data_IF_856491826520
#
_entry.id   IF_856491826520
#
_cell.length_a   1.000
_cell.length_b   1.000
_cell.length_c   1.000
_cell.angle_alpha   90.00
_cell.angle_beta   90.00
_cell.angle_gamma   90.00
#
_symmetry.space_group_name_H-M   'P 1'
#
loop_
_entity.id
_entity.type
_entity.pdbx_description
1 polymer ?
#
# COMPACT_ATOMS: atom_id res chain seq x y z
N UNK A 1 1.60 17.84 -12.12
CA UNK A 1 2.17 16.58 -12.50
C UNK A 1 0.95 15.39 -13.23
N UNK A 2 1.86 15.13 -13.72
CA UNK A 2 1.28 13.73 -14.80
C UNK A 2 1.42 12.70 -14.46
N UNK A 3 0.26 11.68 -14.05
CA UNK A 3 1.01 10.78 -13.11
C UNK A 3 -0.28 9.41 -12.83
N UNK A 4 0.72 8.37 -13.33
CA UNK A 4 -0.20 7.15 -13.79
C UNK A 4 -0.69 5.92 -12.53
N UNK A 5 -1.97 5.93 -12.39
CA UNK A 5 -2.16 5.11 -11.49
C UNK A 5 -2.66 3.73 -11.60
N UNK A 6 -2.06 2.69 -11.74
CA UNK A 6 -2.42 1.10 -12.17
C UNK A 6 -2.80 0.80 -10.94
N UNK A 7 -4.04 -0.42 -11.09
CA UNK A 7 -4.45 -0.61 -10.19
C UNK A 7 -5.60 0.34 -9.11
N UNK A 8 -6.03 1.41 -10.42
CA UNK A 8 -6.61 2.32 -9.85
C UNK A 8 -8.22 1.97 -9.40
N UNK A 9 -8.47 0.86 -9.74
CA UNK A 9 -10.07 0.47 -9.59
C UNK A 9 -10.41 0.13 -7.81
N UNK A 10 -8.67 -0.01 -7.18
CA UNK A 10 -8.57 -0.84 -6.23
C UNK A 10 -8.98 -0.20 -5.12
N UNK A 11 -9.25 -0.52 -3.53
CA UNK A 11 -9.16 -0.15 -2.36
C UNK A 11 -8.00 1.13 -2.17
N UNK A 12 -7.10 0.91 -3.09
CA UNK A 12 -5.91 2.21 -2.55
C UNK A 12 -6.29 3.47 -3.50
N UNK A 13 -6.31 2.65 -5.18
CA UNK A 13 -6.63 3.61 -6.02
C UNK A 13 -7.69 4.73 -5.85
N UNK A 14 -9.01 4.14 -5.22
CA UNK A 14 -9.93 4.87 -4.75
C UNK A 14 -9.72 5.42 -3.66
N UNK A 15 -8.92 5.34 -3.20
CA UNK A 15 -8.31 6.18 -1.89
C UNK A 15 -7.98 7.61 -2.55
N UNK A 16 -6.79 7.33 -3.18
CA UNK A 16 -6.26 8.54 -3.52
C UNK A 16 -7.13 9.47 -4.46
N UNK A 17 -7.61 8.73 -5.70
CA UNK A 17 -8.44 9.70 -6.32
C UNK A 17 -9.64 10.55 -5.70
N UNK A 18 -10.25 9.60 -4.35
CA UNK A 18 -11.13 10.20 -3.93
C UNK A 18 -11.06 11.82 -2.85
N UNK A 19 -9.83 11.52 -2.59
CA UNK A 19 -8.84 12.33 -2.00
C UNK A 19 -8.17 13.41 -2.35
N UNK A 20 -7.28 13.11 -3.96
CA UNK A 20 -6.43 14.08 -4.90
C UNK A 20 -7.15 14.56 -5.81
N UNK A 21 -7.95 13.93 -6.42
CA UNK A 21 -8.81 14.11 -7.66
C UNK A 21 -8.87 14.97 -8.14
N UNK A 22 -9.34 16.12 -7.16
CA UNK A 22 -9.89 17.75 -7.58
C UNK A 22 -8.95 18.30 -7.08
N UNK A 23 -7.08 17.57 -6.88
CA UNK A 23 -6.35 18.80 -6.80
C UNK A 23 -5.06 18.98 -8.07
N UNK A 24 -5.36 20.22 -8.33
CA UNK A 24 -4.88 21.01 -9.51
C UNK A 24 -3.27 20.71 -9.77
N UNK A 25 -2.79 20.29 -8.29
CA UNK A 25 -1.08 19.67 -8.69
C UNK A 25 -1.01 18.27 -9.75
N UNK A 26 -2.06 17.65 -9.64
CA UNK A 26 -1.79 16.57 -10.32
C UNK A 26 -2.75 16.33 -11.65
N UNK A 27 -3.00 15.39 -12.67
CA UNK A 27 -3.45 15.40 -13.40
C UNK A 27 -3.15 13.54 -13.54
N UNK A 28 -4.50 12.59 -13.03
CA UNK A 28 -4.54 11.43 -12.92
C UNK A 28 -4.87 10.50 -14.52
N UNK A 29 -4.10 9.60 -14.89
CA UNK A 29 -4.43 8.53 -15.76
C UNK A 29 -4.57 7.22 -14.87
N UNK A 30 -5.77 6.72 -14.88
CA UNK A 30 -6.16 5.61 -14.45
C UNK A 30 -6.33 4.30 -15.21
N UNK A 31 -5.11 3.52 -14.89
CA UNK A 31 -4.42 2.18 -15.27
C UNK A 31 -5.29 0.35 -14.76
N UNK A 32 -6.37 0.32 -15.29
CA UNK A 32 -6.68 -1.36 -14.43
C UNK A 32 -6.90 -2.20 -15.30
N UNK A 33 -7.26 -3.09 -15.05
CA UNK A 33 -7.84 -4.39 -15.90
C UNK A 33 -9.20 -3.90 -16.06
N UNK A 34 -10.14 -3.35 -15.18
CA UNK A 34 -11.55 -3.36 -15.45
C UNK A 34 -11.50 -1.67 -16.19
N UNK A 35 -13.28 -1.50 -16.52
CA UNK A 35 -13.72 -0.58 -17.58
C UNK A 35 -14.48 0.19 -16.04
N UNK A 36 -14.16 0.73 -15.45
CA UNK A 36 -14.61 1.86 -14.36
C UNK A 36 -15.01 3.34 -14.76
N UNK A 37 -16.51 3.85 -15.01
CA UNK A 37 -16.39 5.86 -15.14
C UNK A 37 -16.04 6.15 -13.72
N UNK A 38 -14.78 6.78 -14.57
CA UNK A 38 -14.16 8.08 -13.90
C UNK A 38 -14.35 9.27 -14.40
N UNK A 39 -14.42 10.44 -13.10
CA UNK A 39 -14.06 12.05 -14.21
C UNK A 39 -12.20 11.53 -14.67
N UNK A 40 -11.25 10.55 -14.36
CA UNK A 40 -9.98 10.78 -14.76
C UNK A 40 -10.01 9.88 -16.49
N UNK A 41 -9.15 10.27 -16.52
CA UNK A 41 -8.75 9.72 -18.47
C UNK A 41 -8.46 8.03 -17.77
N UNK A 42 -9.35 7.01 -18.18
CA UNK A 42 -9.27 5.79 -17.90
C UNK A 42 -8.52 5.16 -19.40
N UNK A 43 -7.52 3.95 -18.69
CA UNK A 43 -7.15 2.86 -19.79
C UNK A 43 -6.95 1.50 -19.08
N UNK A 44 -7.52 0.41 -20.12
CA UNK A 44 -7.70 -0.87 -20.00
C UNK A 44 -6.32 -1.89 -20.07
N UNK A 45 -5.61 -1.86 -19.27
CA UNK A 45 -4.53 -2.90 -19.91
C UNK A 45 -4.27 -3.51 -18.38
N UNK A 46 -3.42 -5.12 -19.04
CA UNK A 46 -3.26 -5.65 -17.93
C UNK A 46 -1.33 -5.30 -17.85
N UNK A 47 -1.26 -5.37 -16.21
CA UNK A 47 0.37 -4.85 -15.99
C UNK A 47 1.10 -6.40 -16.84
N UNK A 48 0.56 -7.65 -16.71
CA UNK A 48 1.38 -8.80 -17.37
C UNK A 48 1.63 -8.42 -18.77
N UNK A 49 1.62 -7.64 -19.09
CA UNK A 49 1.34 -7.38 -20.99
C UNK A 49 2.46 -6.29 -20.92
N UNK A 50 3.79 -6.22 -21.31
CA UNK A 50 5.16 -4.64 -21.25
C UNK A 50 4.12 -4.11 -22.87
N UNK A 51 4.41 -4.92 -23.45
CA UNK A 51 3.54 -4.10 -25.41
C UNK A 51 2.45 -3.17 -24.87
N UNK A 52 1.43 -3.66 -23.98
CA UNK A 52 0.03 -2.93 -23.83
C UNK A 52 0.05 -2.01 -22.75
N UNK A 53 0.89 -2.00 -21.38
CA UNK A 53 1.14 -0.47 -20.65
C UNK A 53 2.49 0.18 -21.21
N UNK A 54 3.14 -0.12 -21.70
CA UNK A 54 4.28 1.04 -22.31
C UNK A 54 3.50 2.12 -22.67
N UNK A 55 2.82 1.96 -23.74
CA UNK A 55 2.67 3.79 -24.42
C UNK A 55 1.70 4.54 -23.51
N UNK A 56 1.39 4.33 -22.20
CA UNK A 56 0.68 4.50 -21.35
C UNK A 56 1.33 5.54 -20.26
N UNK A 57 2.97 5.02 -19.95
CA UNK A 57 3.76 5.63 -19.49
C UNK A 57 4.30 7.08 -20.02
N UNK A 58 4.29 6.94 -21.38
CA UNK A 58 4.89 8.03 -22.13
C UNK A 58 4.03 9.47 -21.78
N UNK A 59 4.71 10.45 -21.68
CA UNK A 59 4.46 11.98 -20.82
C UNK A 59 3.85 11.92 -19.49
N UNK A 60 3.73 10.48 -18.61
CA UNK A 60 3.83 10.68 -17.32
C UNK A 60 4.57 11.17 -16.12
N UNK A 61 5.09 12.34 -15.50
CA UNK A 61 6.08 12.33 -14.62
C UNK A 61 6.29 10.93 -13.45
N UNK A 62 5.10 10.53 -13.28
CA UNK A 62 5.45 9.35 -12.24
C UNK A 62 4.28 8.58 -12.59
N UNK A 63 4.64 7.09 -11.55
CA UNK A 63 3.55 6.01 -11.34
C UNK A 63 3.40 5.95 -10.33
N UNK A 64 1.83 5.59 -9.92
CA UNK A 64 1.73 5.10 -8.46
C UNK A 64 1.43 3.46 -8.85
N UNK A 65 2.27 2.49 -8.28
CA UNK A 65 1.85 1.55 -8.71
C UNK A 65 1.45 0.53 -7.64
N UNK A 66 0.11 0.17 -7.80
CA UNK A 66 -0.89 -0.23 -7.10
C UNK A 66 -1.31 -1.83 -7.46
N UNK A 67 -1.03 -2.04 -8.43
CA UNK A 67 -1.60 -3.37 -9.10
C UNK A 67 -1.04 -4.23 -8.88
N UNK A 68 -1.58 -5.76 -9.11
CA UNK A 68 -1.42 -6.94 -8.23
C UNK A 68 -2.59 -7.94 -8.68
N UNK A 69 -1.88 -9.12 -10.11
CA UNK A 69 -2.31 -9.95 -10.56
C UNK A 69 -2.74 -10.69 -8.95
N UNK A 70 -3.97 -11.46 -9.15
CA UNK A 70 -5.23 -11.60 -8.10
C UNK A 70 -4.27 -13.25 -8.09
N UNK A 71 -4.24 -13.94 -6.56
CA UNK A 71 -4.28 -15.21 -6.84
C UNK A 71 -3.01 -15.94 -6.22
N UNK A 72 -2.05 -15.22 -5.55
CA UNK A 72 -1.00 -15.41 -4.90
C UNK A 72 -1.25 -15.94 -3.40
N UNK A 73 -2.35 -15.97 -3.24
CA UNK A 73 -3.20 -16.20 -1.30
C UNK A 73 -3.02 -14.93 -0.77
N UNK A 74 -4.01 -15.39 -0.21
CA UNK A 74 -4.33 -13.43 0.79
C UNK A 74 -2.81 -13.53 1.80
N UNK A 75 -2.91 -12.52 2.55
CA UNK A 75 -1.73 -12.23 3.81
C UNK A 75 -2.01 -13.19 4.70
N UNK A 76 -2.61 -13.74 4.52
CA UNK A 76 -2.81 -15.07 5.90
C UNK A 76 -2.48 -16.61 5.22
N UNK A 77 -1.93 -16.58 4.18
CA UNK A 77 -1.80 -17.81 3.25
C UNK A 77 -0.04 -17.66 3.77
N UNK A 78 0.09 -18.75 4.49
CA UNK A 78 1.39 -19.20 4.97
C UNK A 78 1.83 -20.63 4.17
N UNK A 79 0.72 -20.75 3.38
CA UNK A 79 1.60 -22.01 2.29
C UNK A 79 2.26 -21.95 0.95
N UNK A 80 3.81 -22.00 1.34
CA UNK A 80 4.89 -22.03 0.82
C UNK A 80 5.01 -22.74 -0.84
N UNK A 81 3.25 -22.85 -1.19
CA UNK A 81 3.45 -23.42 -2.59
C UNK A 81 3.21 -22.43 -4.16
N UNK A 82 4.51 -22.90 -4.85
CA UNK A 82 4.80 -21.61 -5.62
C UNK A 82 3.49 -22.21 -6.63
N UNK A 83 2.95 -21.11 -6.89
CA UNK A 83 1.94 -20.71 -8.14
C UNK A 83 1.83 -19.88 -9.35
N UNK A 84 1.28 -19.57 -10.47
CA UNK A 84 1.33 -19.34 -11.53
C UNK A 84 1.26 -17.94 -11.62
N UNK A 85 0.13 -17.28 -10.54
CA UNK A 85 0.09 -15.88 -10.13
C UNK A 85 0.96 -15.04 -9.44
N UNK A 86 1.55 -15.71 -8.76
CA UNK A 86 3.14 -15.97 -8.45
C UNK A 86 4.69 -15.02 -9.20
N UNK A 87 4.45 -16.30 -10.05
CA UNK A 87 5.39 -15.79 -11.50
C UNK A 87 5.18 -14.82 -11.85
N UNK A 88 3.72 -14.83 -12.35
CA UNK A 88 2.66 -13.63 -13.10
C UNK A 88 3.37 -12.24 -12.79
N UNK A 89 2.98 -12.32 -10.92
CA UNK A 89 3.25 -10.84 -10.41
C UNK A 89 4.77 -10.01 -10.26
N UNK A 90 5.67 -11.56 -10.40
CA UNK A 90 7.11 -11.25 -10.27
C UNK A 90 7.16 -10.50 -12.15
N UNK A 91 6.90 -11.03 -13.16
CA UNK A 91 6.52 -10.78 -14.38
C UNK A 91 5.73 -8.76 -14.33
N UNK A 92 5.05 -8.69 -13.83
CA UNK A 92 4.26 -7.69 -13.70
C UNK A 92 5.15 -6.32 -12.88
N UNK A 93 5.32 -6.64 -12.08
CA UNK A 93 6.48 -6.01 -11.63
C UNK A 93 7.81 -5.43 -12.33
N UNK A 94 8.30 -6.38 -12.92
CA UNK A 94 9.11 -5.83 -13.75
C UNK A 94 8.62 -4.94 -15.09
N UNK A 95 7.71 -5.30 -15.81
CA UNK A 95 7.10 -4.38 -16.65
C UNK A 95 6.69 -3.27 -16.09
N UNK A 96 6.29 -2.82 -15.03
CA UNK A 96 6.01 -1.64 -14.27
C UNK A 96 7.08 -0.77 -14.30
N UNK A 97 8.11 -1.32 -13.63
CA UNK A 97 9.25 -0.95 -13.55
C UNK A 97 10.19 -0.35 -14.86
N UNK A 98 10.29 -1.66 -15.46
CA UNK A 98 10.81 -1.05 -16.89
C UNK A 98 10.25 -0.03 -17.99
N UNK A 99 8.60 0.17 -17.86
CA UNK A 99 7.98 0.59 -18.78
C UNK A 99 8.25 2.22 -18.14
N UNK A 100 8.22 2.44 -16.68
CA UNK A 100 9.14 3.99 -16.72
C UNK A 100 9.87 4.59 -15.94
N UNK A 101 10.76 3.07 -16.15
CA UNK A 101 12.44 3.45 -17.22
C UNK A 101 12.52 3.82 -18.14
N UNK A 102 11.48 3.06 -19.08
CA UNK A 102 12.00 3.11 -20.73
C UNK A 102 11.30 4.82 -21.21
N UNK A 103 10.45 5.19 -20.27
CA UNK A 103 9.73 6.73 -20.86
C UNK A 103 10.07 7.43 -20.40
N UNK A 104 10.97 7.34 -18.95
CA UNK A 104 11.90 8.48 -18.39
C UNK A 104 11.02 9.24 -17.32
N UNK A 105 10.17 8.30 -16.80
CA UNK A 105 9.53 8.91 -15.67
C UNK A 105 10.79 9.46 -14.13
N UNK A 106 10.17 9.92 -13.80
CA UNK A 106 10.50 11.17 -12.27
C UNK A 106 11.07 10.18 -10.99
N UNK A 107 9.79 9.48 -11.00
CA UNK A 107 9.53 8.35 -9.78
C UNK A 107 8.57 7.42 -9.86
N UNK A 108 8.58 6.70 -8.95
CA UNK A 108 7.81 5.75 -9.01
C UNK A 108 7.41 5.22 -7.25
N UNK A 109 6.49 5.64 -6.82
CA UNK A 109 5.31 5.40 -5.87
C UNK A 109 4.69 4.14 -5.75
N UNK A 110 5.43 3.02 -4.89
CA UNK A 110 5.28 1.43 -5.13
C UNK A 110 4.42 1.02 -3.87
N UNK A 111 3.24 0.52 -3.80
CA UNK A 111 2.34 -0.21 -3.14
C UNK A 111 3.02 -1.25 -1.91
N UNK A 112 4.02 -1.72 -1.36
CA UNK A 112 4.86 -2.61 -0.81
C UNK A 112 3.36 -3.03 0.38
N UNK A 113 3.65 -3.37 1.18
CA UNK A 113 2.95 -3.99 2.55
C UNK A 113 3.59 -4.21 3.49
N UNK A 114 2.99 -4.09 4.48
CA UNK A 114 3.04 -4.37 6.43
C UNK A 114 3.74 -5.67 6.43
N UNK A 115 3.25 -6.52 5.69
CA UNK A 115 3.41 -7.86 5.64
C UNK A 115 4.94 -8.48 4.54
N UNK A 116 5.62 -7.55 4.72
CA UNK A 116 6.84 -7.57 4.05
C UNK A 116 8.04 -7.88 5.71
N UNK A 117 7.19 -7.47 6.48
CA UNK A 117 8.00 -7.89 7.54
C UNK A 117 7.17 -8.39 8.54
N UNK A 118 6.13 -8.85 8.02
CA UNK A 118 4.50 -9.02 8.71
C UNK A 118 4.79 -10.96 9.83
N UNK A 119 6.69 -11.10 9.47
CA UNK A 119 6.87 -12.14 10.54
C UNK A 119 6.99 -11.74 12.42
N UNK A 120 7.02 -10.37 12.44
CA UNK A 120 7.05 -9.43 13.47
C UNK A 120 5.73 -9.37 13.93
N UNK A 121 4.52 -9.17 13.54
CA UNK A 121 3.21 -9.76 13.96
C UNK A 121 3.02 -11.10 14.82
N UNK A 122 3.21 -11.74 12.86
CA UNK A 122 2.88 -13.18 13.25
C UNK A 122 3.54 -14.09 14.37
N UNK A 123 4.75 -13.60 15.05
CA UNK A 123 5.63 -14.37 15.81
C UNK A 123 5.02 -13.95 17.57
N UNK A 124 4.61 -12.40 17.63
CA UNK A 124 4.01 -11.90 18.45
C UNK A 124 3.00 -11.71 18.99
N UNK A 125 1.95 -12.24 18.43
CA UNK A 125 0.39 -12.01 18.15
C UNK A 125 -0.28 -12.47 19.32
N UNK A 126 -1.18 -12.14 20.24
CA UNK A 126 -1.59 -11.15 20.19
C UNK A 126 -0.94 -10.10 21.00
N UNK A 127 0.25 -10.43 21.60
CA UNK A 127 1.01 -9.64 22.40
C UNK A 127 1.55 -8.12 21.99
N UNK A 128 1.77 -7.92 20.25
CA UNK A 128 1.78 -6.99 19.31
C UNK A 128 1.23 -5.93 19.59
N UNK A 129 -0.18 -5.67 19.86
CA UNK A 129 -1.23 -5.33 19.94
C UNK A 129 -1.30 -4.48 21.12
N UNK A 130 -0.46 -5.20 21.87
CA UNK A 130 -0.78 -4.26 23.49
C UNK A 130 0.27 -4.01 24.07
N UNK A 131 1.61 -4.40 23.77
CA UNK A 131 3.01 -4.28 23.89
C UNK A 131 3.82 -3.00 23.15
N UNK A 132 3.55 -2.13 23.37
CA UNK A 132 4.75 -1.00 22.37
C UNK A 132 5.72 -1.20 22.99
N UNK A 133 6.32 -2.23 23.33
CA UNK A 133 8.25 -2.61 22.99
C UNK A 133 8.19 -3.90 21.81
N UNK A 134 7.30 -3.88 21.22
CA UNK A 134 7.21 -5.03 20.11
C UNK A 134 7.13 -3.85 18.69
N UNK A 135 7.96 -3.53 18.23
CA UNK A 135 7.92 -2.76 17.05
C UNK A 135 8.92 -3.18 15.96
N UNK A 136 8.30 -3.10 14.90
CA UNK A 136 8.91 -2.86 13.33
C UNK A 136 9.43 -1.72 13.30
N UNK A 137 10.70 -1.43 13.83
CA UNK A 137 11.54 0.42 12.96
C UNK A 137 11.78 0.20 11.66
N UNK A 138 12.13 1.75 11.37
CA UNK A 138 12.62 1.49 9.47
C UNK A 138 13.94 0.24 9.35
N UNK A 139 14.48 0.18 10.42
CA UNK A 139 15.73 -0.77 9.76
C UNK A 139 15.08 -1.77 10.08
N UNK A 140 13.79 -2.34 10.37
CA UNK A 140 13.73 -3.87 10.36
C UNK A 140 13.80 -4.54 8.91
N UNK A 141 15.12 -5.65 8.80
CA UNK A 141 14.73 -6.43 7.97
C UNK A 141 13.70 -7.02 6.68
N UNK A 142 13.49 -6.95 5.98
CA UNK A 142 12.74 -7.95 5.02
C UNK A 142 12.17 -9.56 6.07
N UNK A 143 11.08 -9.74 6.57
CA UNK A 143 10.57 -10.96 7.17
C UNK A 143 9.10 -11.06 6.58
N UNK A 144 9.44 -11.68 5.16
CA UNK A 144 8.14 -11.61 4.68
C UNK A 144 7.42 -12.92 5.85
N UNK A 145 5.67 -13.26 5.79
CA UNK A 145 4.98 -13.66 6.13
C UNK A 145 4.10 -15.00 5.25
N UNK A 146 4.31 -14.58 4.18
CA UNK A 146 3.37 -15.35 3.30
C UNK A 146 4.07 -15.09 1.64
N UNK A 147 3.72 -15.95 0.75
CA UNK A 147 4.73 -15.83 -0.60
C UNK A 147 3.80 -14.20 -1.43
N UNK A 148 2.48 -13.75 -0.73
CA UNK A 148 2.48 -12.48 -1.23
C UNK A 148 3.28 -11.29 -0.92
N UNK A 149 3.37 -11.68 0.62
CA UNK A 149 4.93 -11.05 1.00
C UNK A 149 6.23 -10.92 0.79
N UNK A 150 6.34 -11.81 0.11
CA UNK A 150 7.64 -12.14 -0.56
C UNK A 150 7.76 -11.48 -2.23
N UNK A 151 6.51 -11.31 -2.54
CA UNK A 151 6.17 -10.73 -3.94
C UNK A 151 6.72 -8.93 -3.43
N UNK A 152 5.95 -8.59 -2.82
CA UNK A 152 5.95 -7.31 -2.16
C UNK A 152 7.65 -6.88 -1.93
N UNK A 153 8.67 -7.89 -1.61
CA UNK A 153 10.05 -7.48 -0.80
C UNK A 153 10.98 -7.53 -2.15
N UNK A 154 10.15 -8.18 -3.14
CA UNK A 154 11.05 -8.51 -4.47
C UNK A 154 10.65 -6.90 -4.63
N UNK A 155 9.57 -6.45 -4.84
CA UNK A 155 9.09 -5.06 -5.74
C UNK A 155 10.42 -3.99 -4.78
N UNK A 156 10.03 -3.65 -3.84
CA UNK A 156 11.34 -2.67 -2.97
C UNK A 156 12.50 -3.56 -3.07
N UNK A 157 12.88 -4.43 -3.91
CA UNK A 157 13.93 -4.41 -4.19
C UNK A 157 14.90 -4.43 -5.52
N UNK A 158 13.24 -4.20 -6.37
CA UNK A 158 13.34 -4.43 -7.86
C UNK A 158 13.34 -3.01 -7.89
N UNK A 159 12.81 -1.73 -6.80
CA UNK A 159 12.30 0.01 -6.53
C UNK A 159 14.39 0.55 -6.12
N UNK A 160 14.72 -0.60 -5.41
CA UNK A 160 16.13 -0.14 -5.31
C UNK A 160 17.23 -0.40 -6.06
N UNK A 161 16.83 -1.00 -7.26
CA UNK A 161 17.43 -1.59 -8.24
C UNK A 161 17.52 -0.43 -9.34
N UNK A 162 16.32 -0.08 -9.48
CA UNK A 162 15.75 0.70 -10.46
C UNK A 162 16.15 2.22 -9.99
N UNK A 163 16.25 2.58 -8.83
CA UNK A 163 16.96 3.55 -8.30
C UNK A 163 18.47 3.94 -8.43
N UNK A 164 19.34 2.68 -7.75
CA UNK A 164 21.09 2.44 -8.52
C UNK A 164 21.50 2.70 -9.13
N UNK A 165 20.62 1.77 -10.09
CA UNK A 165 21.05 1.80 -11.88
C UNK A 165 20.69 2.69 -12.45
N UNK A 166 19.67 3.19 -12.55
CA UNK A 166 18.53 3.89 -13.75
C UNK A 166 18.22 5.78 -13.21
N UNK A 167 18.71 5.76 -11.92
CA UNK A 167 17.98 6.81 -11.40
C UNK A 167 16.83 7.72 -11.00
N UNK A 168 15.80 6.75 -11.23
CA UNK A 168 14.71 7.39 -11.01
C UNK A 168 14.37 6.89 -9.23
N UNK A 169 13.60 7.67 -8.75
CA UNK A 169 13.32 7.54 -7.53
C UNK A 169 12.24 6.42 -7.21
N UNK A 170 12.80 6.35 -6.38
CA UNK A 170 11.60 5.13 -5.55
C UNK A 170 11.13 5.36 -4.37
N UNK A 171 9.80 5.30 -3.91
CA UNK A 171 9.17 5.42 -2.81
C UNK A 171 8.51 3.74 -2.19
N UNK A 172 8.87 3.05 -1.69
CA UNK A 172 8.14 2.12 -1.33
C UNK A 172 6.87 2.23 -0.11
N UNK A 173 5.90 2.08 -0.34
CA UNK A 173 5.04 2.22 1.00
C UNK A 173 4.68 1.07 1.42
N UNK A 174 5.24 0.52 2.69
CA UNK A 174 4.85 -0.73 3.51
C UNK A 174 3.48 -0.22 4.17
N UNK A 175 1.96 -0.55 3.44
CA UNK A 175 1.00 -0.08 3.61
C UNK A 175 0.27 -1.14 5.08
N UNK A 176 -0.24 -0.62 6.16
CA UNK A 176 -1.13 -1.19 6.53
C UNK A 176 -2.24 -1.43 6.37
N UNK A 177 -3.43 -1.27 6.79
CA UNK A 177 -4.79 -1.85 6.43
C UNK A 177 -5.46 -0.38 6.18
N UNK A 178 -6.05 -0.96 5.06
CA UNK A 178 -6.52 0.19 4.38
C UNK A 178 -7.89 -0.25 4.00
N UNK A 179 -9.46 0.07 3.83
CA UNK A 179 -10.60 -0.18 3.43
C UNK A 179 -11.44 0.39 2.77
N UNK A 180 -12.43 0.07 2.38
CA UNK A 180 -13.17 0.47 1.72
C UNK A 180 -14.12 1.60 2.53
N UNK A 181 -14.95 2.78 2.35
CA UNK A 181 -15.52 4.18 2.99
C UNK A 181 -16.05 3.62 3.94
N UNK A 182 -16.93 2.38 4.07
CA UNK A 182 -17.97 2.58 4.85
C UNK A 182 -16.86 1.47 5.92
N UNK A 183 -16.04 0.61 5.77
CA UNK A 183 -15.10 0.65 6.86
C UNK A 183 -13.55 1.39 6.81
N UNK A 184 -13.74 2.28 6.93
CA UNK A 184 -12.34 3.22 7.07
C UNK A 184 -12.15 4.38 8.82
N UNK A 185 -12.49 3.00 9.34
CA UNK A 185 -11.73 3.53 10.61
C UNK A 185 -11.59 2.16 11.47
N UNK A 186 -11.26 2.13 13.00
CA UNK A 186 -10.05 1.66 13.57
C UNK A 186 -10.75 0.41 13.80
N UNK A 187 -12.39 0.02 13.28
CA UNK A 187 -13.11 -0.93 13.90
C UNK A 187 -12.92 -1.94 12.42
N UNK A 188 -13.10 -1.34 11.14
CA UNK A 188 -13.31 -1.65 9.88
C UNK A 188 -13.33 -3.39 9.50
N UNK A 189 -11.65 -3.55 10.13
CA UNK A 189 -12.01 -5.51 10.05
C UNK A 189 -12.83 -5.99 10.71
N UNK A 190 -12.76 -5.83 12.21
CA UNK A 190 -14.20 -6.26 13.05
C UNK A 190 -16.06 -5.99 12.41
N UNK A 191 -15.73 -4.77 11.88
CA UNK A 191 -17.27 -4.77 11.33
C UNK A 191 -17.76 -5.61 10.28
N UNK A 192 -16.48 -5.86 9.11
CA UNK A 192 -16.63 -6.48 8.44
C UNK A 192 -16.82 -7.76 8.21
N UNK A 193 -15.85 -8.07 9.01
CA UNK A 193 -16.10 -9.85 9.83
C UNK A 193 -17.78 -10.08 10.32
N UNK A 194 -18.17 -9.19 11.24
CA UNK A 194 -19.50 -9.10 11.36
C UNK A 194 -20.13 -9.36 10.19
N UNK A 195 -20.51 -8.40 9.52
CA UNK A 195 -21.41 -8.50 8.47
C UNK A 195 -21.33 -8.98 7.15
N UNK A 196 -20.00 -10.21 7.30
CA UNK A 196 -19.34 -11.46 6.52
C UNK A 196 -19.65 -12.65 7.17
N UNK A 197 -20.93 -12.53 8.32
CA UNK A 197 -21.21 -13.55 9.49
C UNK A 197 -19.99 -14.57 10.13
N UNK A 198 -18.43 -14.25 9.93
CA UNK A 198 -17.35 -15.03 10.91
C UNK A 198 -17.43 -14.43 12.26
N UNK A 199 -17.67 -13.79 13.15
CA UNK A 199 -17.82 -13.67 14.24
C UNK A 199 -18.89 -12.70 14.51
N UNK A 200 -19.47 -12.73 16.21
CA UNK A 200 -20.45 -11.60 16.67
C UNK A 200 -19.60 -10.15 17.14
N UNK A 201 -20.50 -9.35 17.15
CA UNK A 201 -19.38 -8.30 17.31
C UNK A 201 -19.60 -8.60 19.34
N UNK A 202 -18.37 -7.84 19.85
CA UNK A 202 -18.07 -8.49 21.27
C UNK A 202 -17.54 -9.57 21.68
N UNK A 203 -17.36 -10.57 20.29
CA UNK A 203 -16.58 -11.85 20.71
C UNK A 203 -15.14 -11.80 21.01
N UNK A 204 -14.33 -12.58 21.29
CA UNK A 204 -13.22 -12.73 21.36
C UNK A 204 -12.51 -12.65 20.09
N UNK A 205 -12.86 -12.96 18.79
CA UNK A 205 -12.50 -12.85 17.38
C UNK A 205 -12.62 -11.56 17.15
N UNK A 206 -13.55 -10.71 17.30
CA UNK A 206 -14.09 -9.27 17.02
C UNK A 206 -13.07 -8.34 17.78
N UNK A 207 -13.22 -8.89 19.63
CA UNK A 207 -12.23 -8.16 19.73
C UNK A 207 -10.35 -7.91 19.18
N UNK A 208 -10.08 -9.08 19.12
CA UNK A 208 -8.71 -9.30 18.23
C UNK A 208 -8.38 -8.72 17.21
N UNK A 209 -9.33 -8.58 16.19
CA UNK A 209 -9.62 -7.67 15.04
C UNK A 209 -9.00 -6.36 14.92
N UNK A 210 -10.32 -5.36 16.45
CA UNK A 210 -10.17 -4.03 16.74
C UNK A 210 -8.68 -4.01 17.51
N UNK A 211 -8.36 -5.01 18.13
CA UNK A 211 -7.17 -4.68 18.63
C UNK A 211 -5.96 -4.30 17.09
N UNK A 212 -5.84 -5.32 16.67
CA UNK A 212 -5.03 -4.99 15.31
C UNK A 212 -5.25 -4.14 14.61
N UNK A 213 -6.77 -3.60 14.49
CA UNK A 213 -6.73 -2.59 13.31
C UNK A 213 -6.37 -1.28 13.84
N UNK A 214 -6.41 -1.05 15.04
CA UNK A 214 -6.01 0.06 16.13
C UNK A 214 -4.65 0.18 16.04
N UNK A 215 -3.71 -1.12 15.84
CA UNK A 215 -2.32 -0.97 15.72
C UNK A 215 -1.76 -0.96 14.19
N UNK A 216 -3.00 -1.12 12.89
CA UNK A 216 -2.32 -1.18 11.39
C UNK A 216 -3.34 -0.26 10.37
N UNK A 217 -4.34 0.29 11.16
CA UNK A 217 -5.19 1.13 10.23
C UNK A 217 -4.02 2.57 10.06
N UNK A 218 -4.68 2.65 8.56
CA UNK A 218 -4.11 3.53 7.78
C UNK A 218 -5.73 3.91 7.22
N UNK A 219 -5.94 5.59 7.48
CA UNK A 219 -7.14 6.08 7.00
C UNK A 219 -7.13 6.47 5.36
N UNK A 220 -7.85 6.59 4.61
CA UNK A 220 -8.13 6.51 3.06
C UNK A 220 -7.14 8.12 3.28
N UNK A 221 -7.98 9.10 3.54
CA UNK A 221 -7.50 10.58 4.04
C UNK A 221 -5.71 10.65 4.33
N UNK A 222 -5.17 9.72 5.12
CA UNK A 222 -3.99 9.88 5.32
C UNK A 222 -2.76 9.02 4.12
N UNK A 223 -3.29 7.99 3.82
CA UNK A 223 -2.85 7.52 2.76
C UNK A 223 -2.48 8.21 1.56
N UNK A 224 -3.54 9.04 1.14
CA UNK A 224 -3.85 10.28 0.46
C UNK A 224 -2.91 11.33 0.52
N UNK A 225 -2.16 11.91 1.75
CA UNK A 225 -1.35 12.60 2.01
C UNK A 225 -0.01 11.66 2.18
N UNK A 226 -0.09 10.43 2.33
CA UNK A 226 1.33 9.55 1.71
C UNK A 226 1.81 9.39 0.65
N UNK A 227 0.59 9.33 -0.19
CA UNK A 227 1.31 9.34 -1.65
C UNK A 227 1.40 11.10 -2.17
N UNK A 228 0.59 11.79 -1.80
CA UNK A 228 1.18 13.29 -1.97
C UNK A 228 2.39 13.61 -1.77
N UNK A 229 3.05 13.55 -0.57
CA UNK A 229 3.96 13.86 0.10
C UNK A 229 5.21 12.55 -0.50
N UNK A 230 4.91 11.41 -1.32
CA UNK A 230 6.09 11.36 -2.01
C UNK A 230 6.16 11.61 -3.81
N UNK A 231 4.74 11.80 -4.22
CA UNK A 231 4.92 12.73 -5.05
C UNK A 231 5.56 13.94 -5.52
N UNK A 232 5.97 14.81 -4.42
CA UNK A 232 5.89 16.52 -4.55
C UNK A 232 7.75 15.98 -3.55
N UNK A 233 8.13 15.15 -3.32
CA UNK A 233 9.60 15.23 -2.68
C UNK A 233 10.58 14.63 -3.68
N UNK A 234 11.52 15.66 -3.68
CA UNK A 234 12.03 15.42 -4.93
C UNK A 234 14.10 15.08 -4.22
N UNK A 235 14.09 14.43 -3.14
CA UNK A 235 15.17 14.49 -1.93
C UNK A 235 16.02 12.54 -2.48
N UNK A 236 14.71 12.03 -2.01
CA UNK A 236 14.70 10.38 -1.87
C UNK A 236 15.07 9.88 -3.13
N UNK A 237 16.08 8.85 -3.42
CA UNK A 237 16.71 8.56 -3.98
C UNK A 237 15.69 7.01 -4.50
N UNK A 238 16.01 6.60 -3.20
CA UNK A 238 15.01 5.31 -2.97
C UNK A 238 15.11 5.27 -1.13
N UNK A 239 13.73 4.70 -0.46
CA UNK A 239 13.45 4.79 0.69
C UNK A 239 12.23 3.78 0.62
N UNK A 240 12.04 3.56 1.94
CA UNK A 240 10.23 2.78 2.10
C UNK A 240 9.96 3.61 3.84
N UNK A 241 8.60 3.54 3.58
CA UNK A 241 7.68 3.91 4.74
C UNK A 241 6.81 3.03 5.26
N UNK A 242 6.61 3.28 6.48
CA UNK A 242 5.24 2.13 6.92
C UNK A 242 3.92 3.50 6.63
N UNK A 243 2.70 3.10 5.95
CA UNK A 243 1.97 3.27 5.80
C UNK A 243 0.64 2.73 7.01
N UNK A 244 0.85 4.03 8.09
CA UNK A 244 -0.28 3.92 9.44
C UNK A 244 -0.64 5.62 9.33
N UNK A 245 -1.66 5.35 10.27
CA UNK A 245 -2.07 6.66 10.83
C UNK A 245 -1.62 6.75 12.18
N UNK A 246 -1.77 7.79 12.83
CA UNK A 246 -1.12 8.54 14.21
C UNK A 246 -1.48 7.75 15.15
N UNK A 247 -1.81 6.26 14.72
CA UNK A 247 -2.12 5.51 16.11
C UNK A 247 -1.22 5.33 17.26
N UNK A 248 -1.75 5.81 18.09
CA UNK A 248 -0.95 5.09 19.40
C UNK A 248 -0.42 3.80 19.65
N UNK A 249 -0.96 2.68 19.08
CA UNK A 249 -0.70 0.89 19.18
C UNK A 249 0.01 0.77 18.12
N UNK A 250 0.38 1.39 17.31
CA UNK A 250 1.03 1.22 15.93
C UNK A 250 2.48 -0.07 16.32
N UNK A 251 2.74 -1.04 15.79
CA UNK A 251 3.97 -1.65 15.71
C UNK A 251 4.63 -1.20 14.79
N UNK A 252 4.46 -0.82 13.53
CA UNK A 252 4.98 -0.50 12.43
C UNK A 252 5.55 1.12 12.92
N UNK A 253 6.88 1.23 12.96
CA UNK A 253 7.15 2.66 14.06
C UNK A 253 8.03 3.37 12.74
N UNK A 254 7.85 3.92 12.07
CA UNK A 254 9.05 4.97 11.39
C UNK A 254 8.05 6.40 11.22
N UNK A 255 6.95 6.59 11.75
CA UNK A 255 6.63 7.99 11.59
C UNK A 255 7.45 9.11 11.76
N UNK A 256 8.59 9.31 12.74
CA UNK A 256 9.13 10.38 12.60
C UNK A 256 10.46 10.38 11.45
N UNK A 257 11.07 9.36 11.17
CA UNK A 257 11.50 9.33 9.66
C UNK A 257 10.77 9.91 8.36
N UNK A 258 9.30 9.38 8.44
CA UNK A 258 8.74 9.36 6.99
C UNK A 258 8.03 11.11 7.35
N UNK A 259 8.36 11.46 8.68
CA UNK A 259 7.64 13.18 9.07
C UNK A 259 8.85 13.61 8.48
N UNK A 260 10.19 13.24 8.73
CA UNK A 260 11.66 14.29 8.52
C UNK A 260 11.98 14.24 7.22
N UNK A 261 11.72 12.88 6.12
CA UNK A 261 12.07 12.50 4.82
C UNK A 261 11.22 13.70 4.41
N UNK A 262 9.52 13.00 4.18
CA UNK A 262 8.99 13.46 3.16
C UNK A 262 7.51 14.34 3.41
N UNK A 263 7.80 14.67 4.87
CA UNK A 263 7.02 15.38 5.55
C UNK A 263 5.44 14.85 5.85
N UNK A 264 5.06 13.38 6.05
CA UNK A 264 4.11 12.82 6.15
C UNK A 264 3.40 13.27 7.67
N UNK A 265 2.49 13.61 7.76
CA UNK A 265 1.82 14.21 8.80
C UNK A 265 0.33 13.48 9.16
N UNK A 266 0.08 12.31 9.41
CA UNK A 266 -1.07 11.67 9.65
C UNK A 266 -1.91 12.63 10.72
N UNK A 267 -3.55 12.78 9.99
CA UNK A 267 -4.68 13.37 10.73
C UNK A 267 -5.27 12.90 11.66
N UNK A 268 -5.07 11.27 11.17
CA UNK A 268 -6.28 9.96 11.95
C UNK A 268 -5.83 9.77 13.07
N UNK A 269 -6.18 9.00 14.18
CA UNK A 269 -5.48 8.23 15.19
C UNK A 269 -6.79 7.24 15.49
N UNK A 270 -6.84 6.02 15.53
CA UNK A 270 -7.50 4.79 16.03
C UNK A 270 -7.98 4.96 17.23
N UNK A 271 -7.30 5.55 18.44
CA UNK A 271 -7.44 5.69 19.56
C UNK A 271 -8.64 6.72 20.23
N UNK A 272 -8.77 7.97 19.25
CA UNK A 272 -9.81 8.69 19.33
C UNK A 272 -11.73 8.00 19.45
N UNK A 273 -11.48 7.22 18.87
CA UNK A 273 -12.39 6.02 18.41
C UNK A 273 -12.78 4.93 19.78
N UNK A 274 -13.88 5.85 19.91
CA UNK A 274 -14.53 4.81 21.57
C UNK A 274 -15.40 3.43 20.96
N UNK A 275 -15.75 3.69 19.41
CA UNK A 275 -16.56 2.25 18.94
C UNK A 275 -17.21 2.22 17.36
N UNK A 276 -17.26 2.06 16.22
CA UNK A 276 -17.86 1.45 15.44
C UNK A 276 -18.63 3.21 14.92
N UNK A 277 -18.78 3.47 14.12
CA UNK A 277 -20.08 4.53 13.88
C UNK A 277 -21.12 3.68 13.79
N UNK A 278 -21.88 4.40 14.17
CA UNK A 278 -23.72 4.06 14.14
C UNK A 278 -23.96 3.66 13.09
#
# INVERSE_FOLDING_TARGET
MDVLVTGAHGTVGTAITDHLGDDDRYTFTLLDIEDVPSPHETVVADIGEYDEIRPHFEGQDAVVHLALIPGTGGPDSRALTWNTAQADNLEALHNVYEAAIDAGLDSIVFASSNHAVGMVEAKNAPEVYHDRGIVAGHDEPHRPDSPYALTKSYGENLGRLAAEAHGIRVYGLRLGTIREPEYDHPYGDAEYGVDEGRWERGSDAYEKWVARMKGLWQSRRDLAQMVACCLDDDSVEWDHFYGVSGNERRWLDDLDHARETIGYEPQDDGEQWDGPPE
#
